data_IF_006061294265
#
_entry.id   IF_006061294265
#
_cell.length_a   1.000
_cell.length_b   1.000
_cell.length_c   1.000
_cell.angle_alpha   90.00
_cell.angle_beta   90.00
_cell.angle_gamma   90.00
#
_symmetry.space_group_name_H-M   'P 1'
#
loop_
_entity.id
_entity.type
_entity.pdbx_description
1 polymer ?
#
# COMPACT_ATOMS: atom_id res chain seq x y z
N UNK A 1 -11.63 42.14 -11.78
CA UNK A 1 -10.11 42.16 -11.09
C UNK A 1 -10.40 41.17 -9.60
N UNK A 2 -11.34 41.43 -8.58
CA UNK A 2 -11.42 40.66 -7.51
C UNK A 2 -11.67 39.22 -7.61
N UNK A 3 -12.80 38.81 -8.55
CA UNK A 3 -13.11 37.44 -9.01
C UNK A 3 -12.25 36.78 -9.47
N UNK A 4 -10.92 37.06 -10.10
CA UNK A 4 -10.00 36.84 -11.43
C UNK A 4 -8.91 36.22 -9.83
N UNK A 5 -8.58 37.13 -8.57
CA UNK A 5 -7.57 37.22 -7.58
C UNK A 5 -8.01 35.78 -6.72
N UNK A 6 -9.23 35.98 -6.32
CA UNK A 6 -10.06 34.74 -5.45
C UNK A 6 -10.02 33.33 -6.13
N UNK A 7 -10.30 33.72 -7.57
CA UNK A 7 -10.21 32.14 -8.27
C UNK A 7 -8.75 31.36 -7.94
N UNK A 8 -7.81 32.49 -8.33
CA UNK A 8 -6.14 31.81 -8.48
C UNK A 8 -5.84 31.62 -7.00
N UNK A 9 -6.04 32.54 -6.30
CA UNK A 9 -5.71 32.15 -4.63
C UNK A 9 -6.66 30.70 -4.07
N UNK A 10 -8.13 30.29 -4.53
CA UNK A 10 -8.43 28.93 -4.58
C UNK A 10 -7.67 27.62 -4.97
N UNK A 11 -7.44 27.88 -6.15
CA UNK A 11 -6.86 26.79 -7.34
C UNK A 11 -5.32 26.86 -7.09
N UNK A 12 -4.33 27.63 -6.24
CA UNK A 12 -3.13 27.60 -6.09
C UNK A 12 -2.66 27.80 -4.95
N UNK A 13 -3.28 28.51 -4.08
CA UNK A 13 -2.77 28.27 -2.55
C UNK A 13 -2.26 27.02 -1.52
N UNK A 14 -2.71 26.20 -1.68
CA UNK A 14 -2.44 25.15 -1.38
C UNK A 14 -1.69 24.08 -1.88
N UNK A 15 -0.90 23.41 -1.38
CA UNK A 15 0.03 21.97 -0.96
C UNK A 15 -0.81 21.00 -2.49
N UNK A 16 -1.59 20.61 -1.93
CA UNK A 16 -2.87 19.82 -2.13
C UNK A 16 -3.96 20.34 -2.94
N UNK A 17 -4.42 20.58 -4.12
CA UNK A 17 -5.32 20.96 -5.14
C UNK A 17 -6.73 20.54 -4.62
N UNK A 18 -7.80 21.50 -3.87
CA UNK A 18 -8.81 21.01 -3.55
C UNK A 18 -9.59 21.64 -5.00
N UNK A 19 -11.13 21.06 -5.18
CA UNK A 19 -11.96 21.79 -6.12
C UNK A 19 -12.76 23.10 -5.43
N UNK A 20 -12.77 23.51 -6.29
CA UNK A 20 -13.59 24.99 -6.13
C UNK A 20 -14.86 24.94 -5.35
N UNK A 21 -15.67 23.52 -5.25
CA UNK A 21 -16.63 23.68 -4.93
C UNK A 21 -16.45 23.06 -3.41
N UNK A 22 -15.51 22.20 -3.29
CA UNK A 22 -15.28 21.69 -1.88
C UNK A 22 -14.57 22.89 -0.79
N UNK A 23 -13.42 23.82 -1.67
CA UNK A 23 -13.15 25.48 -0.92
C UNK A 23 -13.99 25.65 -0.48
N UNK A 24 -15.63 26.00 -1.13
CA UNK A 24 -16.58 26.67 -0.62
C UNK A 24 -16.90 26.06 0.16
N UNK A 25 -17.34 24.90 0.35
CA UNK A 25 -17.61 23.78 1.72
C UNK A 25 -16.85 24.16 2.75
N UNK A 26 -15.84 24.17 2.14
CA UNK A 26 -14.83 23.54 3.65
C UNK A 26 -14.97 25.45 4.33
N UNK A 27 -14.91 26.16 3.20
CA UNK A 27 -15.24 27.69 4.14
C UNK A 27 -16.61 28.12 4.85
N UNK A 28 -17.73 27.15 4.08
CA UNK A 28 -19.10 27.27 4.52
C UNK A 28 -18.49 26.68 6.56
N UNK A 29 -18.28 25.55 6.25
CA UNK A 29 -18.26 24.61 7.64
C UNK A 29 -17.19 25.39 8.60
N UNK A 30 -16.23 26.04 8.18
CA UNK A 30 -15.88 27.27 9.20
C UNK A 30 -15.94 27.87 9.57
N UNK A 31 -16.69 28.73 9.00
CA UNK A 31 -17.69 29.54 9.31
C UNK A 31 -18.83 29.44 10.36
N UNK A 32 -19.60 28.20 10.14
CA UNK A 32 -20.34 27.99 10.95
C UNK A 32 -19.44 27.51 12.32
N UNK A 33 -18.69 26.96 12.69
CA UNK A 33 -18.09 26.45 13.29
C UNK A 33 -17.49 27.27 14.14
N UNK A 34 -17.25 28.65 13.86
CA UNK A 34 -16.87 29.59 14.33
C UNK A 34 -17.65 30.05 15.17
N UNK A 35 -19.11 30.53 14.13
CA UNK A 35 -20.02 30.80 14.64
C UNK A 35 -20.75 30.19 16.03
N UNK A 36 -20.81 28.94 15.82
CA UNK A 36 -21.52 27.80 16.65
C UNK A 36 -20.65 27.93 17.67
N UNK A 37 -19.22 28.38 17.72
CA UNK A 37 -18.25 28.34 18.74
C UNK A 37 -18.13 29.25 19.62
N UNK A 38 -18.42 30.60 19.38
CA UNK A 38 -18.47 31.68 19.81
C UNK A 38 -20.20 31.79 20.22
N UNK A 39 -20.71 31.49 20.15
CA UNK A 39 -22.59 31.63 20.83
C UNK A 39 -22.60 30.46 22.07
N UNK A 40 -21.38 29.30 21.88
CA UNK A 40 -21.80 27.65 22.87
C UNK A 40 -20.70 28.25 23.64
N UNK A 41 -20.25 29.17 23.82
CA UNK A 41 -18.55 29.70 24.97
C UNK A 41 -17.58 27.79 24.23
N UNK A 42 -17.76 27.25 23.75
CA UNK A 42 -17.39 25.63 23.53
C UNK A 42 -16.73 25.44 21.75
N UNK A 43 -15.87 24.53 22.05
CA UNK A 43 -15.93 24.05 20.34
C UNK A 43 -17.08 23.14 19.98
N UNK A 44 -17.85 23.46 18.78
CA UNK A 44 -18.97 22.81 18.48
C UNK A 44 -18.98 21.54 17.62
N UNK A 45 -19.78 20.40 17.84
CA UNK A 45 -19.61 18.80 17.58
C UNK A 45 -20.05 18.59 15.87
N UNK A 46 -19.41 18.40 15.41
CA UNK A 46 -19.90 17.96 14.09
C UNK A 46 -21.22 17.80 13.71
N UNK A 47 -22.06 16.99 14.62
CA UNK A 47 -23.29 16.82 14.90
C UNK A 47 -24.73 18.29 14.52
N UNK A 48 -23.68 19.06 15.64
CA UNK A 48 -24.47 20.87 15.51
C UNK A 48 -23.97 21.35 14.46
N UNK A 49 -22.95 21.34 13.78
CA UNK A 49 -22.45 22.10 12.86
C UNK A 49 -23.29 21.17 11.55
N UNK A 50 -23.78 20.21 11.50
CA UNK A 50 -24.32 19.28 10.75
C UNK A 50 -25.48 19.77 10.62
N UNK A 51 -26.56 19.99 11.79
CA UNK A 51 -27.99 20.75 12.03
C UNK A 51 -28.02 22.10 11.67
N UNK A 52 -26.83 22.58 12.14
CA UNK A 52 -27.05 24.41 11.66
C UNK A 52 -27.13 24.56 9.75
N UNK A 53 -26.11 23.85 9.47
CA UNK A 53 -25.79 23.78 7.92
C UNK A 53 -26.90 22.97 6.88
N UNK A 54 -27.81 22.37 7.88
CA UNK A 54 -28.83 21.02 7.53
C UNK A 54 -28.08 20.12 6.21
N UNK A 55 -26.93 19.69 6.41
CA UNK A 55 -26.31 18.59 6.09
C UNK A 55 -25.95 17.32 6.72
N UNK A 56 -26.08 16.21 5.69
CA UNK A 56 -25.65 14.88 6.51
C UNK A 56 -24.09 15.12 6.96
N UNK A 57 -24.15 14.59 8.34
CA UNK A 57 -23.32 14.47 9.19
C UNK A 57 -21.91 13.71 8.39
N UNK A 58 -22.28 12.60 7.40
CA UNK A 58 -20.89 12.33 6.90
C UNK A 58 -20.83 13.25 5.67
N UNK A 59 -21.46 14.18 5.19
CA UNK A 59 -20.77 15.05 4.20
C UNK A 59 -19.62 16.25 5.30
N UNK A 60 -20.48 16.48 6.27
CA UNK A 60 -19.64 17.44 6.74
C UNK A 60 -18.22 16.70 7.40
N UNK A 61 -17.85 15.72 7.91
CA UNK A 61 -17.28 15.06 7.79
C UNK A 61 -15.73 14.57 7.02
N UNK A 62 -16.80 14.49 5.71
CA UNK A 62 -16.05 14.32 4.61
C UNK A 62 -15.37 15.77 4.52
N UNK A 63 -16.00 16.77 3.97
CA UNK A 63 -15.63 17.86 3.68
C UNK A 63 -14.44 18.83 5.08
N UNK A 64 -14.75 18.02 6.20
CA UNK A 64 -13.67 18.57 7.11
C UNK A 64 -12.57 17.56 6.94
N UNK A 65 -12.14 16.32 6.46
CA UNK A 65 -11.33 15.52 5.80
C UNK A 65 -10.86 16.26 5.17
N UNK A 66 -11.17 15.87 4.03
CA UNK A 66 -10.67 17.07 2.77
C UNK A 66 -9.86 18.47 3.01
N UNK A 67 -10.34 19.06 3.84
CA UNK A 67 -9.76 20.81 4.58
C UNK A 67 -8.32 20.08 5.42
N UNK A 68 -8.95 19.31 6.41
CA UNK A 68 -7.17 18.94 6.93
C UNK A 68 -6.33 18.33 6.07
N UNK A 69 -6.11 17.18 4.92
CA UNK A 69 -5.69 16.42 4.18
C UNK A 69 -4.73 17.72 3.27
N UNK A 70 -5.77 18.21 3.10
CA UNK A 70 -5.00 19.79 1.94
C UNK A 70 -4.28 20.85 2.96
N UNK A 71 -3.77 20.39 4.22
CA UNK A 71 -3.26 21.52 5.25
C UNK A 71 -2.14 20.48 5.27
N UNK A 72 -1.31 20.68 4.53
CA UNK A 72 0.25 19.96 4.92
C UNK A 72 1.07 20.59 6.07
N UNK A 73 1.71 19.96 7.00
CA UNK A 73 2.75 20.24 7.73
C UNK A 73 3.45 20.30 7.09
N UNK A 74 4.74 21.22 7.51
CA UNK A 74 5.99 20.99 6.90
C UNK A 74 7.07 19.80 7.31
N UNK A 75 7.98 19.53 6.78
CA UNK A 75 8.25 18.62 7.19
C UNK A 75 9.78 18.98 8.22
N UNK A 76 10.36 20.32 7.82
CA UNK A 76 11.59 20.92 8.47
C UNK A 76 10.66 21.77 9.63
N UNK A 77 9.49 21.41 10.07
CA UNK A 77 8.64 21.48 11.54
C UNK A 77 9.84 21.16 12.62
N UNK A 78 10.62 22.26 13.49
CA UNK A 78 11.34 21.37 14.43
C UNK A 78 10.50 21.01 15.74
N UNK A 79 11.34 19.92 16.03
CA UNK A 79 9.76 18.96 17.49
C UNK A 79 10.81 19.13 18.50
N UNK A 80 9.87 20.13 19.65
CA UNK A 80 10.01 20.54 20.45
C UNK A 80 10.51 22.02 20.58
N UNK A 81 11.78 22.37 21.84
CA UNK A 81 12.68 23.68 21.99
C UNK A 81 13.66 23.71 21.86
N UNK A 82 14.18 22.36 21.69
CA UNK A 82 15.50 21.99 21.39
C UNK A 82 16.58 22.01 20.01
N UNK A 83 17.28 21.53 20.17
CA UNK A 83 18.25 21.39 18.63
C UNK A 83 17.63 19.81 18.29
N UNK A 84 16.79 19.10 18.65
CA UNK A 84 15.85 17.77 18.39
C UNK A 84 15.14 17.68 17.29
N UNK A 85 15.83 17.42 15.97
CA UNK A 85 15.36 17.10 14.96
C UNK A 85 14.37 17.62 14.42
N UNK A 86 13.57 17.40 13.29
CA UNK A 86 12.71 18.08 12.80
C UNK A 86 11.61 17.05 12.54
N UNK A 87 10.62 17.42 11.60
CA UNK A 87 9.30 16.40 11.44
C UNK A 87 9.81 14.93 10.99
N UNK A 88 10.86 15.33 9.37
CA UNK A 88 11.31 14.58 8.35
C UNK A 88 12.03 13.13 9.62
N UNK A 89 12.65 13.73 10.45
CA UNK A 89 13.33 12.66 11.33
C UNK A 89 12.77 11.34 12.02
N UNK A 90 11.33 11.83 11.90
CA UNK A 90 10.68 10.83 12.67
C UNK A 90 9.74 9.71 11.54
N UNK A 91 9.55 10.09 10.38
CA UNK A 91 9.18 9.38 9.07
C UNK A 91 9.91 8.35 8.96
N UNK A 92 9.55 6.96 9.36
CA UNK A 92 10.34 5.78 8.75
C UNK A 92 9.86 5.41 7.17
N UNK A 93 10.32 5.06 6.76
CA UNK A 93 10.62 4.54 5.46
C UNK A 93 10.04 2.91 5.13
N UNK A 94 8.55 3.45 4.90
CA UNK A 94 8.12 1.75 5.17
C UNK A 94 7.88 1.09 3.67
N UNK A 95 8.70 1.88 2.46
CA UNK A 95 8.85 0.87 1.39
C UNK A 95 10.16 0.52 1.00
N UNK A 96 11.11 0.53 2.48
CA UNK A 96 12.56 -0.07 1.97
C UNK A 96 12.22 -1.25 2.71
N UNK A 97 12.79 -2.48 1.78
CA UNK A 97 13.00 -3.91 2.60
C UNK A 97 14.23 -3.94 3.24
N UNK A 98 13.95 -4.32 4.56
CA UNK A 98 14.74 -4.55 5.10
C UNK A 98 16.39 -5.15 4.96
N UNK A 99 17.12 -5.13 5.13
CA UNK A 99 18.32 -5.12 5.30
C UNK A 99 18.29 -7.01 5.36
N UNK A 100 18.17 -7.33 6.24
CA UNK A 100 17.44 -8.95 7.06
C UNK A 100 16.31 -9.74 6.43
N UNK A 101 15.41 -8.70 5.80
CA UNK A 101 14.39 -9.68 5.16
C UNK A 101 15.35 -9.98 3.50
N UNK A 102 15.64 -8.97 3.27
CA UNK A 102 16.61 -9.00 1.65
C UNK A 102 17.02 -9.88 1.94
N UNK A 103 18.50 -10.46 2.79
CA UNK A 103 19.04 -11.72 3.30
C UNK A 103 18.00 -12.82 3.14
N UNK A 104 17.15 -12.71 3.92
CA UNK A 104 16.32 -13.49 4.36
C UNK A 104 15.39 -14.35 2.59
N UNK A 105 15.24 -13.27 1.77
CA UNK A 105 14.81 -13.68 0.54
C UNK A 105 15.94 -14.39 -0.63
N UNK A 106 17.25 -13.75 -0.41
CA UNK A 106 18.21 -14.00 -1.11
C UNK A 106 18.82 -15.92 -0.94
N UNK A 107 18.75 -15.88 0.81
CA UNK A 107 19.08 -17.30 0.90
C UNK A 107 17.89 -18.18 0.88
N UNK A 108 16.64 -17.63 0.73
CA UNK A 108 15.56 -18.66 0.49
C UNK A 108 15.78 -19.23 -1.45
N UNK A 109 16.07 -18.11 -1.97
CA UNK A 109 16.30 -18.11 -3.33
C UNK A 109 17.20 -18.86 -3.59
N UNK A 110 18.27 -19.40 -3.27
CA UNK A 110 19.46 -19.46 -3.13
C UNK A 110 19.14 -21.54 -2.43
N UNK A 111 18.27 -21.71 -1.96
CA UNK A 111 18.25 -22.75 -0.83
C UNK A 111 17.04 -23.54 -2.55
N UNK A 112 15.72 -22.66 -2.37
CA UNK A 112 14.73 -23.19 -3.69
C UNK A 112 15.70 -23.71 -5.14
N UNK A 113 16.81 -22.83 -5.58
CA UNK A 113 17.24 -23.00 -6.51
C UNK A 113 18.21 -24.23 -6.81
N UNK A 114 18.71 -25.17 -5.44
CA UNK A 114 19.48 -25.81 -5.00
C UNK A 114 18.73 -26.98 -5.08
N UNK A 115 17.17 -26.72 -4.32
CA UNK A 115 16.84 -28.14 -3.78
C UNK A 115 15.44 -28.30 -5.85
N UNK A 116 15.80 -27.50 -6.18
CA UNK A 116 15.19 -27.50 -8.10
C UNK A 116 16.48 -28.57 -8.35
N UNK A 117 17.79 -28.42 -8.36
CA UNK A 117 18.89 -29.06 -8.96
C UNK A 117 18.33 -30.92 -9.18
N UNK A 118 17.37 -31.25 -7.91
CA UNK A 118 17.32 -32.79 -7.56
C UNK A 118 16.45 -32.97 -8.81
N UNK A 119 15.45 -32.30 -9.20
CA UNK A 119 14.94 -32.93 -10.50
C UNK A 119 15.45 -32.66 -11.99
N UNK A 120 15.01 -33.72 -12.48
CA UNK A 120 15.29 -33.75 -14.04
C UNK A 120 15.14 -32.56 -14.52
N UNK A 121 15.75 -31.83 -15.79
CA UNK A 121 15.60 -30.95 -16.47
C UNK A 121 14.05 -30.19 -17.13
N UNK A 122 12.75 -31.36 -17.21
CA UNK A 122 11.89 -31.11 -17.83
C UNK A 122 10.93 -31.31 -16.82
N UNK A 123 11.36 -31.99 -15.19
CA UNK A 123 10.27 -31.27 -14.07
C UNK A 123 10.83 -29.91 -13.82
N UNK A 124 11.93 -29.55 -13.47
CA UNK A 124 12.28 -28.25 -12.74
C UNK A 124 11.69 -26.89 -13.69
N UNK A 125 11.41 -27.54 -15.38
CA UNK A 125 11.12 -26.31 -15.87
C UNK A 125 9.50 -26.29 -16.03
N UNK A 126 8.98 -27.50 -15.39
CA UNK A 126 7.13 -27.66 -15.43
C UNK A 126 7.15 -26.67 -13.99
N UNK A 127 8.04 -26.96 -13.25
CA UNK A 127 8.12 -26.46 -11.74
C UNK A 127 7.97 -25.15 -11.58
N UNK A 128 9.23 -24.09 -12.34
CA UNK A 128 9.67 -23.44 -12.47
C UNK A 128 8.57 -22.04 -13.31
N UNK A 129 8.06 -22.65 -14.10
CA UNK A 129 7.12 -21.97 -14.88
C UNK A 129 5.88 -22.10 -14.09
N UNK A 130 4.75 -23.44 -13.76
CA UNK A 130 4.27 -23.52 -12.94
C UNK A 130 4.35 -22.44 -11.70
N UNK A 131 4.76 -22.01 -10.54
CA UNK A 131 5.14 -21.50 -9.82
C UNK A 131 5.58 -19.55 -9.78
N UNK A 132 6.17 -19.66 -11.03
CA UNK A 132 6.95 -18.59 -11.27
C UNK A 132 8.42 -18.25 -10.87
N UNK A 133 9.37 -19.58 -10.52
CA UNK A 133 10.34 -19.38 -9.42
C UNK A 133 11.50 -18.92 -10.52
N UNK A 134 12.33 -17.64 -10.12
CA UNK A 134 13.43 -17.09 -11.04
C UNK A 134 12.57 -15.97 -11.54
N UNK A 135 11.44 -15.53 -10.95
CA UNK A 135 11.24 -14.06 -11.70
C UNK A 135 10.19 -13.93 -13.08
N UNK A 136 9.70 -15.72 -13.33
CA UNK A 136 8.93 -15.77 -14.49
C UNK A 136 7.23 -15.57 -13.61
N UNK A 137 6.13 -15.37 -14.70
CA UNK A 137 5.32 -15.43 -14.36
C UNK A 137 4.52 -16.77 -14.11
N UNK A 138 3.65 -17.13 -13.33
CA UNK A 138 3.19 -18.36 -12.89
C UNK A 138 2.44 -18.50 -14.51
N UNK A 139 2.38 -19.87 -14.56
CA UNK A 139 1.42 -20.52 -15.99
C UNK A 139 0.68 -21.19 -15.33
N UNK A 140 -0.49 -21.57 -16.01
CA UNK A 140 -1.73 -22.60 -15.59
C UNK A 140 -1.33 -23.57 -16.69
N UNK A 141 -2.00 -24.99 -15.82
CA UNK A 141 -1.81 -26.33 -16.42
C UNK A 141 -1.52 -26.76 -17.95
N UNK A 142 -2.66 -26.21 -18.41
CA UNK A 142 -2.98 -25.88 -19.84
C UNK A 142 -1.95 -25.25 -20.61
N UNK A 143 -1.44 -24.15 -20.14
CA UNK A 143 -0.77 -22.93 -20.99
C UNK A 143 0.74 -24.12 -21.04
N UNK A 144 1.21 -24.52 -19.50
CA UNK A 144 2.72 -25.61 -19.81
C UNK A 144 2.15 -26.80 -20.47
N UNK A 145 1.28 -27.51 -20.52
CA UNK A 145 0.53 -28.47 -21.41
C UNK A 145 1.01 -28.37 -23.05
N UNK A 146 0.10 -27.26 -23.32
CA UNK A 146 0.26 -26.60 -24.63
C UNK A 146 1.92 -26.12 -24.95
N UNK A 147 3.07 -25.70 -24.20
CA UNK A 147 4.29 -24.85 -24.60
C UNK A 147 4.67 -26.77 -24.56
N UNK A 148 4.58 -27.79 -24.09
CA UNK A 148 5.57 -28.86 -24.00
C UNK A 148 4.62 -30.04 -25.03
N UNK A 149 3.68 -29.60 -25.87
CA UNK A 149 2.74 -30.50 -26.41
C UNK A 149 2.32 -31.65 -25.82
N UNK A 150 2.09 -31.48 -24.51
CA UNK A 150 1.44 -33.07 -23.84
C UNK A 150 0.19 -32.29 -23.20
N UNK A 151 -0.50 -33.53 -22.74
CA UNK A 151 -1.90 -32.64 -22.23
C UNK A 151 -1.45 -32.33 -20.79
N UNK A 152 -2.91 -31.52 -20.17
CA UNK A 152 -2.59 -31.23 -18.99
C UNK A 152 -2.83 -32.13 -17.65
N UNK A 153 -3.04 -33.34 -18.68
CA UNK A 153 -3.15 -34.09 -17.21
C UNK A 153 -1.90 -34.88 -17.17
N UNK A 154 -0.86 -34.80 -18.25
CA UNK A 154 0.31 -35.19 -18.36
C UNK A 154 1.29 -34.39 -17.27
N UNK A 155 1.23 -32.94 -17.45
CA UNK A 155 1.58 -31.84 -16.63
C UNK A 155 1.06 -32.29 -15.12
N UNK A 156 0.27 -32.25 -15.14
CA UNK A 156 -0.07 -32.58 -13.80
C UNK A 156 0.34 -33.93 -12.88
N UNK A 157 0.41 -34.82 -13.90
CA UNK A 157 1.41 -36.16 -13.31
C UNK A 157 3.11 -35.58 -13.03
N UNK A 158 3.51 -34.82 -13.73
CA UNK A 158 4.81 -34.20 -14.02
C UNK A 158 4.93 -33.67 -12.05
N UNK A 159 3.97 -32.59 -12.52
CA UNK A 159 3.94 -31.52 -10.98
C UNK A 159 4.08 -32.69 -10.22
N UNK A 160 3.24 -33.67 -9.71
CA UNK A 160 2.59 -34.21 -8.86
C UNK A 160 3.79 -35.11 -7.97
N UNK A 161 4.62 -35.43 -9.65
CA UNK A 161 6.00 -36.47 -9.08
C UNK A 161 7.12 -35.41 -8.73
N UNK A 162 6.85 -34.42 -9.25
CA UNK A 162 8.61 -33.33 -8.85
C UNK A 162 8.22 -32.60 -7.54
N UNK A 163 6.77 -32.63 -7.09
CA UNK A 163 6.57 -32.20 -5.93
C UNK A 163 6.50 -33.15 -4.50
N UNK A 164 6.91 -34.71 -4.73
CA UNK A 164 6.83 -35.91 -4.04
C UNK A 164 8.59 -35.50 -3.75
N UNK A 165 9.25 -35.71 -4.81
CA UNK A 165 10.80 -35.00 -5.01
C UNK A 165 11.09 -34.20 -4.17
N UNK A 166 10.84 -33.24 -3.78
CA UNK A 166 10.64 -31.81 -3.58
C UNK A 166 10.34 -32.16 -1.86
N UNK A 167 9.28 -32.63 -1.75
CA UNK A 167 9.21 -32.77 0.19
C UNK A 167 10.43 -33.47 0.89
N UNK A 168 11.23 -34.17 0.25
CA UNK A 168 12.44 -34.90 0.83
C UNK A 168 13.29 -33.82 0.76
N UNK A 169 13.58 -33.37 -0.23
CA UNK A 169 14.98 -32.38 -0.36
C UNK A 169 14.35 -31.06 0.95
N UNK A 170 13.15 -30.92 0.28
CA UNK A 170 13.18 -29.59 1.21
C UNK A 170 13.16 -29.60 2.44
N UNK A 171 12.95 -30.61 3.25
CA UNK A 171 13.36 -30.35 4.93
C UNK A 171 15.03 -30.54 4.89
N UNK A 172 15.72 -31.52 3.85
CA UNK A 172 17.07 -31.48 3.83
C UNK A 172 17.92 -30.31 3.78
N UNK A 173 17.68 -29.44 3.07
CA UNK A 173 17.98 -27.99 2.22
C UNK A 173 17.25 -27.07 3.62
N UNK A 174 16.23 -27.67 4.76
CA UNK A 174 15.69 -26.71 5.84
C UNK A 174 15.19 -25.38 4.59
N UNK A 175 14.03 -25.83 3.88
CA UNK A 175 13.40 -24.96 3.41
C UNK A 175 12.35 -24.62 4.31
N UNK A 176 11.69 -25.69 4.91
CA UNK A 176 10.75 -25.42 6.40
C UNK A 176 10.58 -24.15 6.97
N UNK A 177 12.15 -23.85 7.68
CA UNK A 177 12.40 -23.11 8.21
C UNK A 177 11.66 -21.38 7.98
N UNK A 178 11.75 -21.46 6.49
CA UNK A 178 11.18 -20.19 5.77
C UNK A 178 9.86 -20.22 5.90
N UNK A 179 8.38 -21.30 6.11
CA UNK A 179 7.41 -21.37 6.69
C UNK A 179 7.08 -21.28 7.69
N UNK A 180 6.74 -19.80 8.52
CA UNK A 180 6.68 -18.95 9.41
C UNK A 180 6.21 -20.11 10.48
N UNK A 181 7.04 -19.73 11.51
CA UNK A 181 5.87 -19.84 13.21
C UNK A 181 5.64 -17.96 12.85
#
# INVERSE_FOLDING_TARGET
>A
MRQAITRAMSQQSRTIRVPAHMSELISLVSRARTVLGQRSGRDPSDEEIARELRFPIGKVRQVLSSGRSSNTISLDKPIGEGDGGSFRDLIEDDTLVSPFQQAVWTNLQRKTESALKCLTTREAHVIRMRFGVGGGRRHTLEEIGALFLVTRERIRQIEAKALGKLRGVAVDEGLQSFVGG
#
